data_IF_469014734412
#
_entry.id   IF_469014734412
#
_cell.length_a   1.000
_cell.length_b   1.000
_cell.length_c   1.000
_cell.angle_alpha   90.00
_cell.angle_beta   90.00
_cell.angle_gamma   90.00
#
_symmetry.space_group_name_H-M   'P 1'
#
loop_
_entity.id
_entity.type
_entity.pdbx_description
1 polymer ?
#
# COMPACT_ATOMS: atom_id res chain seq x y z
N UNK A 1 -22.73 25.98 10.76
CA UNK A 1 -21.21 25.63 10.08
C UNK A 1 -21.45 24.75 8.87
N UNK A 2 -21.44 25.51 7.53
CA UNK A 2 -21.87 24.67 6.41
C UNK A 2 -20.50 23.39 6.12
N UNK A 3 -21.32 23.11 5.81
CA UNK A 3 -20.48 21.34 5.79
C UNK A 3 -19.39 21.78 4.36
N UNK A 4 -20.11 22.30 3.28
CA UNK A 4 -19.58 22.25 2.00
C UNK A 4 -17.99 23.23 1.92
N UNK A 5 -17.64 24.26 2.95
CA UNK A 5 -16.32 25.07 3.60
C UNK A 5 -15.74 24.06 4.23
N UNK A 6 -16.02 23.08 4.60
CA UNK A 6 -15.44 22.09 5.48
C UNK A 6 -13.60 21.29 5.52
N UNK A 7 -13.93 21.40 3.99
CA UNK A 7 -12.89 20.74 3.67
C UNK A 7 -11.69 21.68 2.04
N UNK A 8 -11.84 22.66 2.48
CA UNK A 8 -11.74 24.52 1.58
C UNK A 8 -11.15 25.17 2.43
N UNK A 9 -9.59 24.65 3.01
CA UNK A 9 -8.66 24.78 4.09
C UNK A 9 -8.06 25.92 2.85
N UNK A 10 -8.08 27.47 3.84
CA UNK A 10 -7.61 28.60 2.93
C UNK A 10 -6.11 28.84 3.54
N UNK A 11 -5.83 28.54 4.82
CA UNK A 11 -4.61 28.43 4.84
C UNK A 11 -3.69 26.82 5.37
N UNK A 12 -2.60 27.26 5.07
CA UNK A 12 -2.25 25.57 5.06
C UNK A 12 -1.65 25.37 6.65
N UNK A 13 -1.75 25.89 7.68
CA UNK A 13 -1.65 26.23 9.31
C UNK A 13 -2.85 25.21 9.56
N UNK A 14 -4.38 25.63 8.86
CA UNK A 14 -5.54 24.81 9.63
C UNK A 14 -5.36 23.50 9.68
N UNK A 15 -4.92 22.94 8.14
CA UNK A 15 -4.86 21.63 7.57
C UNK A 15 -3.83 20.78 8.62
N UNK A 16 -2.48 21.32 9.04
CA UNK A 16 -1.93 21.26 9.95
C UNK A 16 -2.06 20.70 11.25
N UNK A 17 -2.81 21.81 11.66
CA UNK A 17 -3.72 21.85 13.31
C UNK A 17 -4.72 20.35 13.03
N UNK A 18 -5.44 20.75 12.05
CA UNK A 18 -6.46 19.38 12.05
C UNK A 18 -5.59 17.49 11.89
N UNK A 19 -4.88 18.07 10.94
CA UNK A 19 -3.97 16.68 10.84
C UNK A 19 -3.21 16.21 12.12
N UNK A 20 -2.70 16.93 13.07
CA UNK A 20 -1.98 17.00 14.14
C UNK A 20 -2.80 16.28 15.18
N UNK A 21 -4.07 17.11 15.76
CA UNK A 21 -5.23 16.85 16.55
C UNK A 21 -5.60 15.67 15.72
N UNK A 22 -6.24 15.07 14.80
CA UNK A 22 -6.41 13.49 14.05
C UNK A 22 -5.36 12.58 14.34
N UNK A 23 -4.16 13.15 14.63
CA UNK A 23 -3.46 11.81 14.67
C UNK A 23 -3.04 11.67 16.22
N UNK A 24 -2.92 12.57 16.86
CA UNK A 24 -3.32 12.58 18.41
C UNK A 24 -3.92 11.78 18.76
N UNK A 25 -5.49 11.90 18.63
CA UNK A 25 -6.95 11.64 18.96
C UNK A 25 -6.61 9.60 18.14
N UNK A 26 -6.17 9.95 17.08
CA UNK A 26 -6.15 8.20 16.94
C UNK A 26 -5.14 7.59 17.39
N UNK A 27 -3.71 7.99 18.07
CA UNK A 27 -2.73 7.43 18.96
C UNK A 27 -3.43 7.22 20.27
N UNK A 28 -3.99 7.96 20.82
CA UNK A 28 -4.58 7.74 21.78
C UNK A 28 -5.41 6.82 22.33
N UNK A 29 -6.64 6.73 20.78
CA UNK A 29 -7.93 5.32 21.21
C UNK A 29 -7.03 4.20 20.87
N UNK A 30 -5.50 4.28 19.85
CA UNK A 30 -4.69 3.21 19.97
C UNK A 30 -4.22 2.54 21.28
N UNK A 31 -3.61 3.55 21.65
CA UNK A 31 -3.23 3.10 22.95
C UNK A 31 -4.15 3.24 23.82
N UNK A 32 -5.54 3.02 24.15
CA UNK A 32 -6.56 2.72 24.88
C UNK A 32 -6.74 0.98 24.70
N UNK A 33 -6.89 1.03 23.28
CA UNK A 33 -7.50 -0.10 22.73
C UNK A 33 -5.64 -1.50 22.49
N UNK A 34 -4.61 -0.99 22.63
CA UNK A 34 -3.61 -1.89 22.58
C UNK A 34 -3.41 -3.33 23.03
N UNK A 35 -3.96 -3.67 24.02
CA UNK A 35 -3.96 -4.65 24.59
C UNK A 35 -5.12 -5.08 24.33
N UNK A 36 -6.27 -5.03 23.38
CA UNK A 36 -6.96 -6.17 22.50
C UNK A 36 -6.44 -6.11 21.36
N UNK A 37 -6.31 -7.98 21.56
CA UNK A 37 -6.04 -8.50 20.31
C UNK A 37 -6.34 -8.66 18.89
N UNK A 38 -8.15 -8.05 19.12
CA UNK A 38 -8.76 -8.35 17.89
C UNK A 38 -8.43 -6.60 17.23
N UNK A 39 -8.04 -5.42 18.51
CA UNK A 39 -8.36 -4.58 17.92
C UNK A 39 -6.86 -3.94 16.69
N UNK A 40 -6.19 -4.57 17.78
CA UNK A 40 -4.84 -4.40 16.60
C UNK A 40 -4.56 -5.65 15.26
N UNK A 41 -5.11 -6.76 15.43
CA UNK A 41 -5.52 -7.30 14.09
C UNK A 41 -6.12 -6.70 13.22
N UNK A 42 -7.75 -6.46 13.68
CA UNK A 42 -8.32 -5.50 12.70
C UNK A 42 -7.40 -4.32 12.20
N UNK A 43 -6.69 -3.38 13.01
CA UNK A 43 -5.82 -2.37 12.15
C UNK A 43 -4.93 -2.77 11.25
N UNK A 44 -4.28 -3.80 11.92
CA UNK A 44 -3.29 -4.34 10.62
C UNK A 44 -3.54 -5.07 9.64
N UNK A 45 -4.55 -5.41 9.61
CA UNK A 45 -5.48 -6.39 8.60
C UNK A 45 -5.97 -4.74 7.19
N UNK A 46 -6.81 -4.00 7.99
CA UNK A 46 -7.04 -2.82 7.10
C UNK A 46 -5.94 -1.94 6.56
N UNK A 47 -4.22 -1.69 7.11
CA UNK A 47 -3.26 -1.29 6.59
C UNK A 47 -2.96 -2.24 5.54
N UNK A 48 -3.01 -3.37 5.49
CA UNK A 48 -2.44 -4.45 4.65
C UNK A 48 -3.53 -4.41 3.60
N UNK A 49 -4.47 -4.56 3.42
CA UNK A 49 -5.75 -4.50 2.34
C UNK A 49 -5.35 -3.53 1.76
N UNK A 50 -5.26 -1.99 2.70
CA UNK A 50 -5.09 -0.85 2.19
C UNK A 50 -3.78 -0.90 1.06
N UNK A 51 -3.07 -1.04 1.44
CA UNK A 51 -1.71 -1.60 0.58
C UNK A 51 -1.95 -2.37 -0.50
N UNK A 52 -2.33 -3.45 -0.53
CA UNK A 52 -3.01 -4.31 -1.91
C UNK A 52 -3.92 -3.71 -2.53
N UNK A 53 -4.95 -3.04 -2.21
CA UNK A 53 -5.35 -2.25 -3.03
C UNK A 53 -4.65 -0.90 -3.51
N UNK A 54 -3.36 -0.24 -3.73
CA UNK A 54 -2.99 0.24 -4.61
C UNK A 54 -2.01 -0.65 -5.56
N UNK A 55 -1.75 -2.18 -5.04
CA UNK A 55 -1.34 -2.45 -6.23
C UNK A 55 -1.90 -3.02 -7.54
N UNK A 56 -3.47 -3.22 -6.69
CA UNK A 56 -4.71 -3.51 -8.01
C UNK A 56 -4.78 -2.69 -8.75
N UNK A 57 -4.99 -1.12 -8.35
CA UNK A 57 -5.46 -0.49 -9.63
C UNK A 57 -3.99 -0.37 -10.35
N UNK A 58 -3.13 -0.47 -10.03
CA UNK A 58 -1.90 -0.24 -10.82
C UNK A 58 -1.87 -0.98 -11.99
N UNK A 59 -1.65 -2.05 -11.57
CA UNK A 59 -1.94 -3.92 -12.38
C UNK A 59 -3.01 -3.39 -13.36
N UNK A 60 -4.23 -3.09 -12.80
CA UNK A 60 -5.71 -2.94 -14.06
C UNK A 60 -5.00 -1.65 -14.73
N UNK A 61 -4.67 -0.83 -14.80
CA UNK A 61 -4.25 0.56 -15.39
C UNK A 61 -2.80 -0.05 -16.06
N UNK A 62 -2.13 -0.43 -16.28
CA UNK A 62 -0.58 -1.46 -16.38
C UNK A 62 -1.34 -1.96 -17.68
N UNK A 63 -2.54 -3.17 -17.25
CA UNK A 63 -3.22 -3.98 -18.57
C UNK A 63 -3.76 -3.40 -19.56
N UNK A 64 -4.49 -2.09 -19.36
CA UNK A 64 -5.86 -1.17 -20.06
C UNK A 64 -4.80 -0.42 -21.35
N UNK A 65 -3.70 0.71 -20.42
CA UNK A 65 -2.70 0.86 -21.17
C UNK A 65 -1.98 0.51 -22.05
N UNK A 66 -1.57 -1.00 -22.02
CA UNK A 66 -0.34 -1.79 -22.48
C UNK A 66 0.65 -1.74 -22.89
N UNK A 67 1.16 -0.64 -21.76
CA UNK A 67 2.11 0.22 -21.16
C UNK A 67 3.11 0.63 -20.38
N UNK A 68 3.75 0.25 -19.63
CA UNK A 68 4.55 0.85 -18.58
C UNK A 68 5.07 2.45 -18.93
N UNK A 69 4.68 3.08 -19.24
CA UNK A 69 5.52 4.08 -19.62
C UNK A 69 4.79 4.61 -18.68
N UNK A 70 6.32 5.18 -17.35
CA UNK A 70 6.27 5.53 -16.73
C UNK A 70 6.60 5.17 -15.03
N UNK A 71 6.50 3.62 -14.93
CA UNK A 71 7.18 2.89 -13.98
C UNK A 71 8.70 2.36 -14.04
N UNK A 72 9.03 2.39 -13.23
CA UNK A 72 10.52 1.73 -12.92
C UNK A 72 10.70 0.78 -12.86
N UNK A 73 11.43 -0.11 -13.51
CA UNK A 73 11.22 -1.43 -13.42
C UNK A 73 12.37 -1.94 -11.82
N UNK A 74 12.88 -0.91 -11.91
CA UNK A 74 14.16 -0.62 -10.39
C UNK A 74 13.05 -0.38 -8.76
N UNK A 75 12.01 0.07 -9.17
CA UNK A 75 11.27 0.63 -8.48
C UNK A 75 9.92 -0.77 -7.40
N UNK A 76 9.48 -1.06 -9.03
CA UNK A 76 8.70 -2.37 -8.48
C UNK A 76 9.74 -3.80 -7.81
N UNK A 77 11.13 -4.20 -7.98
CA UNK A 77 11.59 -4.68 -7.65
C UNK A 77 11.89 -4.22 -6.37
N UNK A 78 11.88 -2.90 -6.20
CA UNK A 78 12.19 -2.55 -4.43
C UNK A 78 10.87 -2.99 -3.35
N UNK A 79 10.08 -2.63 -3.98
CA UNK A 79 8.41 -3.10 -3.46
C UNK A 79 8.33 -4.16 -2.91
N UNK A 80 8.57 -5.31 -4.36
CA UNK A 80 8.59 -6.79 -3.83
C UNK A 80 9.78 -7.24 -2.56
N UNK A 81 10.70 -6.58 -3.27
CA UNK A 81 11.87 -6.98 -1.85
C UNK A 81 11.33 -6.55 -0.09
N UNK A 82 10.84 -5.52 -0.68
CA UNK A 82 10.26 -5.18 0.55
C UNK A 82 9.13 -6.05 1.03
N UNK A 83 8.29 -5.89 0.37
CA UNK A 83 7.23 -7.20 0.54
C UNK A 83 7.47 -8.59 1.05
N UNK A 84 8.50 -9.10 0.37
CA UNK A 84 9.29 -10.39 0.87
C UNK A 84 9.87 -9.98 1.78
N UNK A 85 10.45 -9.11 2.36
CA UNK A 85 11.18 -8.94 3.92
C UNK A 85 9.98 -9.01 4.81
N UNK A 86 9.28 -7.69 4.48
CA UNK A 86 7.85 -7.83 5.96
C UNK A 86 7.17 -9.23 6.04
N UNK A 87 6.88 -9.60 4.91
CA UNK A 87 6.16 -11.11 5.38
C UNK A 87 6.99 -12.24 5.85
N UNK A 88 8.54 -12.16 5.03
CA UNK A 88 9.78 -13.21 6.24
C UNK A 88 9.57 -12.85 7.94
N UNK A 89 9.84 -11.47 8.00
CA UNK A 89 9.76 -11.14 9.24
C UNK A 89 8.32 -11.22 10.24
N UNK A 90 7.56 -11.40 9.29
CA UNK A 90 6.02 -12.14 10.87
C UNK A 90 6.13 -13.78 10.66
N UNK A 91 6.35 -14.06 9.28
CA UNK A 91 6.52 -15.70 9.48
C UNK A 91 7.37 -16.04 10.68
N UNK A 92 8.61 -15.04 10.73
CA UNK A 92 10.19 -15.40 11.81
C UNK A 92 8.95 -15.50 13.43
N UNK A 93 8.41 -14.19 13.46
CA UNK A 93 7.54 -14.03 14.61
C UNK A 93 6.50 -14.45 14.81
N UNK A 94 6.09 -15.28 14.56
CA UNK A 94 4.59 -16.41 14.54
C UNK A 94 3.42 -15.16 14.81
N UNK A 95 3.29 -14.39 13.63
CA UNK A 95 2.65 -13.26 13.83
C UNK A 95 1.12 -13.87 13.51
N UNK A 96 0.29 -13.35 13.67
CA UNK A 96 -1.34 -14.17 13.42
C UNK A 96 -1.48 -14.20 12.13
N UNK A 97 -1.73 -15.64 11.87
CA UNK A 97 -2.48 -16.14 10.39
C UNK A 97 -2.23 -14.88 9.24
N UNK A 98 -3.71 -13.46 9.90
CA UNK A 98 -3.52 -12.81 8.47
C UNK A 98 -2.30 -12.15 8.23
N UNK A 99 -1.18 -11.55 8.65
CA UNK A 99 -0.53 -11.01 8.60
C UNK A 99 0.55 -11.78 7.30
N UNK A 100 0.34 -13.02 7.56
CA UNK A 100 1.71 -13.41 6.37
C UNK A 100 1.10 -14.36 5.30
N UNK A 101 -0.79 -14.49 5.35
CA UNK A 101 -1.66 -14.62 4.05
C UNK A 101 -1.71 -13.02 3.38
N UNK A 102 -1.85 -11.97 4.06
CA UNK A 102 -2.27 -11.12 3.32
C UNK A 102 -0.82 -10.32 2.51
N UNK A 103 0.25 -10.72 3.41
CA UNK A 103 1.66 -10.96 2.82
C UNK A 103 1.46 -11.21 1.43
N UNK A 104 1.21 -13.03 1.20
CA UNK A 104 1.52 -13.79 0.59
C UNK A 104 0.94 -12.97 -0.63
N UNK A 105 -0.52 -12.58 -0.77
CA UNK A 105 -0.97 -11.95 -1.78
C UNK A 105 -0.49 -10.58 -2.05
N UNK A 106 0.01 -9.64 -1.30
CA UNK A 106 0.74 -8.61 -2.03
C UNK A 106 1.93 -8.91 -2.79
N UNK A 107 2.59 -9.78 -2.00
CA UNK A 107 3.98 -10.17 -2.89
C UNK A 107 3.52 -11.01 -4.59
N UNK A 108 2.29 -11.72 -4.39
CA UNK A 108 1.45 -12.76 -6.24
C UNK A 108 1.53 -11.23 -6.98
N UNK A 109 0.90 -10.17 -6.40
CA UNK A 109 0.65 -8.85 -6.91
C UNK A 109 1.66 -8.05 -7.65
N UNK A 110 2.76 -7.71 -6.48
CA UNK A 110 4.72 -7.22 -7.03
C UNK A 110 4.74 -8.36 -7.94
N UNK A 111 4.45 -9.73 -7.80
CA UNK A 111 4.76 -10.31 -8.61
C UNK A 111 4.38 -10.25 -10.33
N UNK A 112 2.66 -10.62 -10.04
CA UNK A 112 2.18 -9.71 -11.65
C UNK A 112 2.50 -8.70 -12.01
N UNK A 113 2.48 -7.57 -11.18
CA UNK A 113 2.99 -5.89 -11.73
C UNK A 113 4.12 -6.34 -12.75
N UNK A 114 5.41 -7.15 -11.81
CA UNK A 114 6.90 -7.06 -12.71
C UNK A 114 6.64 -7.96 -13.87
N UNK A 115 5.67 -9.01 -13.59
CA UNK A 115 5.53 -9.59 -15.47
C UNK A 115 5.26 -8.72 -16.26
N UNK A 116 4.20 -7.89 -16.05
CA UNK A 116 3.93 -7.23 -16.94
C UNK A 116 4.65 -6.14 -17.61
N UNK A 117 5.44 -5.47 -16.88
CA UNK A 117 6.53 -4.41 -17.04
C UNK A 117 7.73 -5.16 -18.11
N UNK A 118 8.19 -6.25 -17.47
CA UNK A 118 9.20 -7.16 -17.97
C UNK A 118 8.51 -7.40 -19.70
N UNK A 119 7.12 -7.92 -19.56
CA UNK A 119 6.69 -8.34 -20.83
C UNK A 119 6.25 -7.22 -22.03
N UNK A 120 6.07 -5.70 -21.29
CA UNK A 120 5.97 -4.72 -22.29
C UNK A 120 7.21 -4.08 -22.46
N UNK A 121 8.39 -3.99 -21.79
CA UNK A 121 9.81 -3.76 -21.78
C UNK A 121 10.37 -4.38 -23.32
N UNK A 122 9.94 -5.82 -23.13
CA UNK A 122 10.42 -6.56 -24.33
C UNK A 122 10.13 -7.12 -25.64
N UNK A 123 8.47 -6.39 -25.47
CA UNK A 123 7.90 -5.85 -26.80
C UNK A 123 8.19 -4.38 -27.26
N UNK A 124 8.99 -3.56 -26.44
CA UNK A 124 9.25 -2.14 -27.11
C UNK A 124 10.30 -2.58 -27.58
N UNK A 125 11.69 -3.27 -26.88
CA UNK A 125 13.09 -3.32 -27.50
C UNK A 125 12.71 -4.35 -28.92
N UNK A 126 12.27 -5.25 -28.68
CA UNK A 126 11.80 -6.10 -29.93
C UNK A 126 11.57 -5.33 -31.46
N UNK A 127 10.66 -4.05 -30.87
CA UNK A 127 10.02 -3.10 -32.07
C UNK A 127 11.02 -2.31 -33.02
N UNK A 128 12.18 -1.98 -31.56
CA UNK A 128 13.37 -1.17 -31.86
C UNK A 128 14.63 -1.81 -32.59
N UNK A 129 14.17 -3.18 -32.80
CA UNK A 129 16.19 -3.82 -33.09
C UNK A 129 15.46 -4.09 -34.85
#
# INVERSE_FOLDING_TARGET
>A
MDLRYFWSWSRFEDYLLFCFVFTVLCAFVTFLFLNSMLFVEALGSLAVLSEAMLGLPQLLQNFQNRSTRGMSVKMVLLWMAGDVFKTTYFVINESPAQFWVCGTVQILLDVAILLQVLYYDLDTRAKLG
#
